data_IF_132377562242
#
_entry.id   IF_132377562242
#
_cell.length_a   1.000
_cell.length_b   1.000
_cell.length_c   1.000
_cell.angle_alpha   90.00
_cell.angle_beta   90.00
_cell.angle_gamma   90.00
#
_symmetry.space_group_name_H-M   'P 1'
#
loop_
_entity.id
_entity.type
_entity.pdbx_description
1 polymer ?
#
# COMPACT_ATOMS: atom_id res chain seq x y z
N UNK A 1 -1.45 2.15 -18.00
CA UNK A 1 -0.44 1.24 -18.57
C UNK A 1 -0.41 -0.19 -18.30
N UNK A 2 -0.32 -1.58 -18.99
CA UNK A 2 -0.84 -2.82 -18.67
C UNK A 2 -0.43 -3.38 -17.28
N UNK A 3 0.72 -2.89 -17.28
CA UNK A 3 1.68 -3.41 -15.99
C UNK A 3 1.23 -2.77 -14.67
N UNK A 4 0.75 -1.68 -14.60
CA UNK A 4 -1.02 -1.41 -13.32
C UNK A 4 -1.66 -1.80 -13.53
N UNK A 5 -2.19 -2.72 -14.22
CA UNK A 5 -3.17 -3.38 -13.91
C UNK A 5 -3.25 -5.14 -13.67
N UNK A 6 -1.73 -5.20 -13.71
CA UNK A 6 -1.08 -6.55 -13.38
C UNK A 6 -0.74 -7.12 -11.87
N UNK A 7 0.25 -5.64 -11.47
CA UNK A 7 0.50 -5.90 -10.00
C UNK A 7 -0.69 -6.11 -9.00
N UNK A 8 -1.97 -5.77 -9.39
CA UNK A 8 -2.46 -6.14 -7.94
C UNK A 8 -2.99 -7.44 -8.23
N UNK A 9 -2.99 -8.39 -9.19
CA UNK A 9 -3.69 -9.75 -9.77
C UNK A 9 -2.40 -10.34 -9.42
N UNK A 10 -1.33 -9.93 -9.28
CA UNK A 10 -0.35 -11.07 -9.01
C UNK A 10 0.29 -10.75 -7.61
N UNK A 11 0.15 -9.76 -6.79
CA UNK A 11 0.51 -9.05 -5.28
C UNK A 11 -0.94 -9.81 -4.28
N UNK A 12 -2.44 -9.78 -4.62
CA UNK A 12 -3.20 -10.02 -3.74
C UNK A 12 -3.31 -11.41 -3.75
N UNK A 13 -3.09 -12.50 -4.47
CA UNK A 13 -2.66 -13.84 -4.25
C UNK A 13 -1.96 -14.58 -3.37
N UNK A 14 -0.46 -13.39 -3.91
CA UNK A 14 1.00 -14.19 -3.03
C UNK A 14 0.33 -13.39 -1.70
N UNK A 15 -0.44 -12.61 -1.44
CA UNK A 15 -0.52 -11.80 0.10
C UNK A 15 -1.29 -12.74 0.81
N UNK A 16 -2.61 -13.30 0.39
CA UNK A 16 -3.25 -14.21 0.77
C UNK A 16 -2.74 -15.23 1.65
N UNK A 17 -1.62 -15.95 0.85
CA UNK A 17 -1.19 -17.34 1.03
C UNK A 17 -0.05 -17.24 1.90
N UNK A 18 0.68 -15.69 1.63
CA UNK A 18 1.52 -15.37 2.87
C UNK A 18 0.74 -14.68 4.13
N UNK A 19 -0.51 -14.72 4.32
CA UNK A 19 -0.70 -14.05 5.57
C UNK A 19 -1.60 -15.62 6.11
N UNK A 20 -1.89 -16.66 5.34
CA UNK A 20 -2.66 -17.72 6.54
C UNK A 20 -1.49 -18.42 6.66
N UNK A 21 0.10 -18.10 6.23
CA UNK A 21 0.96 -18.70 7.05
C UNK A 21 1.52 -17.61 8.31
N UNK A 22 1.18 -16.43 8.23
CA UNK A 22 1.54 -15.78 9.59
C UNK A 22 2.36 -14.94 8.90
N UNK A 23 2.98 -14.90 7.91
CA UNK A 23 3.94 -13.99 6.92
C UNK A 23 3.59 -13.13 6.42
N UNK A 24 5.14 -12.18 6.30
CA UNK A 24 4.80 -10.27 5.71
C UNK A 24 4.89 -10.59 4.07
N UNK A 25 4.32 -10.22 3.62
CA UNK A 25 4.90 -9.96 1.73
C UNK A 25 5.43 -8.23 1.58
N UNK A 26 6.50 -8.44 0.81
CA UNK A 26 6.88 -6.87 0.51
C UNK A 26 7.62 -6.84 -0.96
N UNK A 27 7.08 -5.88 -1.85
CA UNK A 27 7.58 -5.42 -3.17
C UNK A 27 8.51 -4.90 -3.04
N UNK A 28 9.72 -5.25 -2.97
CA UNK A 28 11.24 -5.06 -3.08
C UNK A 28 11.37 -3.59 -4.27
N UNK A 29 10.54 -3.95 -5.51
CA UNK A 29 11.28 -3.62 -6.48
C UNK A 29 9.73 -3.56 -7.55
N UNK A 30 9.79 -2.44 -8.36
CA UNK A 30 8.95 -2.72 -9.41
C UNK A 30 9.58 -1.45 -10.83
N UNK A 31 8.93 -1.70 -11.52
CA UNK A 31 9.73 -1.03 -12.90
C UNK A 31 9.29 0.36 -12.63
N UNK A 32 9.87 1.08 -13.39
CA UNK A 32 9.30 2.57 -12.97
C UNK A 32 8.41 3.54 -14.02
N UNK A 33 7.90 2.97 -14.41
CA UNK A 33 6.44 3.15 -15.03
C UNK A 33 5.87 2.23 -14.57
N UNK A 34 5.43 1.22 -13.63
CA UNK A 34 4.61 1.07 -13.23
C UNK A 34 3.78 1.75 -12.01
N UNK A 35 2.50 1.42 -12.09
CA UNK A 35 1.70 2.08 -11.19
C UNK A 35 0.97 0.92 -9.92
N UNK A 36 1.54 1.39 -8.91
CA UNK A 36 1.03 0.40 -7.78
C UNK A 36 0.15 1.44 -7.12
N UNK A 37 -1.19 0.64 -7.49
CA UNK A 37 -1.92 0.64 -6.32
C UNK A 37 -1.94 0.67 -4.48
N UNK A 38 -2.92 1.50 -3.99
CA UNK A 38 -2.77 1.43 -2.32
C UNK A 38 -2.69 -0.09 -1.91
N UNK A 39 -3.94 -1.07 -2.64
CA UNK A 39 -3.45 -2.55 -2.15
C UNK A 39 -2.38 -3.28 -2.65
N UNK A 40 -1.82 -3.32 -4.01
CA UNK A 40 -0.47 -3.59 -4.23
C UNK A 40 0.65 -2.99 -3.29
N UNK A 41 0.64 -1.82 -2.78
CA UNK A 41 1.83 -1.37 -1.57
C UNK A 41 1.43 -1.67 -0.50
N UNK A 42 0.29 -1.23 0.18
CA UNK A 42 0.13 -1.46 1.52
C UNK A 42 -0.88 -3.04 2.31
N UNK A 43 -1.67 -3.78 1.04
CA UNK A 43 -2.51 -4.34 1.17
C UNK A 43 -3.97 -3.28 2.08
N UNK A 44 -4.62 -4.75 2.89
CA UNK A 44 -5.67 -3.95 3.45
C UNK A 44 -5.36 -3.56 4.68
N UNK A 45 -6.27 -2.11 5.14
CA UNK A 45 -5.79 -1.71 6.08
C UNK A 45 -5.99 -2.39 7.58
N UNK A 46 -4.66 -2.31 8.72
CA UNK A 46 -4.74 -2.91 9.69
C UNK A 46 -5.24 -2.40 10.88
N UNK A 47 -6.11 -2.63 11.80
CA UNK A 47 -6.82 -2.41 12.91
C UNK A 47 -6.34 -1.37 13.11
N UNK A 48 -5.06 -0.99 13.29
CA UNK A 48 -4.44 0.43 13.53
C UNK A 48 -4.51 1.43 12.86
N UNK A 49 -5.15 1.52 11.80
CA UNK A 49 -5.10 2.25 10.32
C UNK A 49 -5.98 3.66 10.82
N UNK A 50 -6.89 3.74 11.90
CA UNK A 50 -7.38 5.18 12.06
C UNK A 50 -6.84 5.87 12.65
N UNK A 51 -6.02 5.41 13.61
CA UNK A 51 -4.69 5.95 14.70
C UNK A 51 -3.88 6.67 13.85
N UNK A 52 -3.25 5.50 13.08
CA UNK A 52 -2.16 6.15 12.43
C UNK A 52 -2.36 7.33 11.14
N UNK A 53 -4.03 7.36 10.98
CA UNK A 53 -4.28 8.47 9.72
C UNK A 53 -4.23 9.80 11.15
N UNK A 54 -4.92 9.52 12.21
CA UNK A 54 -5.47 10.57 12.90
C UNK A 54 -3.92 11.43 13.67
N UNK A 55 -2.49 10.47 13.79
CA UNK A 55 -1.38 10.94 14.15
C UNK A 55 -0.97 11.78 12.30
N UNK A 56 -0.82 11.47 11.61
CA UNK A 56 -0.48 11.71 9.96
C UNK A 56 -1.23 13.13 10.19
N UNK A 57 -2.45 13.57 10.27
CA UNK A 57 -3.33 14.97 10.31
C UNK A 57 -2.94 15.28 11.55
N UNK A 58 -2.45 15.32 12.32
CA UNK A 58 -1.99 16.23 13.73
C UNK A 58 -0.78 16.56 13.20
N UNK A 59 0.07 16.18 12.75
CA UNK A 59 2.02 16.08 12.22
C UNK A 59 1.66 16.65 11.19
N UNK A 60 1.26 16.09 10.45
CA UNK A 60 1.70 16.57 8.47
C UNK A 60 0.08 17.75 8.03
N UNK A 61 -0.34 18.07 8.52
CA UNK A 61 -2.34 19.06 8.40
C UNK A 61 -1.71 19.19 6.57
N UNK A 62 -1.21 19.45 6.12
CA UNK A 62 -0.83 20.03 4.80
C UNK A 62 -0.63 19.24 3.85
N UNK A 63 -0.32 17.23 4.13
CA UNK A 63 -0.32 16.51 3.32
C UNK A 63 1.24 16.63 2.57
N UNK A 64 2.41 17.25 3.05
CA UNK A 64 3.08 17.77 2.12
C UNK A 64 4.19 16.74 2.04
N UNK A 65 4.26 16.11 3.45
CA UNK A 65 5.29 14.40 3.95
C UNK A 65 4.83 13.46 2.95
N UNK A 66 5.59 13.22 1.86
CA UNK A 66 5.00 11.84 0.85
C UNK A 66 3.78 11.62 -0.23
N UNK A 67 3.30 13.10 -0.55
CA UNK A 67 2.05 12.63 -0.98
C UNK A 67 1.83 11.36 -1.75
N UNK A 68 0.30 11.20 -1.76
CA UNK A 68 -0.15 10.08 -2.45
C UNK A 68 0.50 8.61 -2.03
N UNK A 69 1.35 8.59 -0.68
CA UNK A 69 1.37 7.29 0.11
C UNK A 69 0.40 7.53 1.82
N UNK A 70 0.23 6.63 2.15
CA UNK A 70 -0.61 6.82 3.07
C UNK A 70 -2.28 7.05 3.61
N UNK A 71 -1.78 8.22 3.27
CA UNK A 71 -3.18 9.07 2.75
C UNK A 71 -3.30 8.94 1.08
N UNK A 72 -4.59 8.90 0.30
CA UNK A 72 -4.55 8.49 -0.62
C UNK A 72 -5.85 9.67 -0.80
N UNK A 73 -6.20 10.54 -2.25
CA UNK A 73 -7.53 10.87 -2.49
C UNK A 73 -8.38 10.46 -3.15
#
# INVERSE_FOLDING_TARGET
CILARIAPRIVEPLRSLVHAAEGTLVVAQQPAKATLDRRAVWGPPPPGFGLMQALKDRFDPRNILNPGRFIFP
#
